data_IF_776647012495
#
_entry.id   IF_776647012495
#
_cell.length_a   1.000
_cell.length_b   1.000
_cell.length_c   1.000
_cell.angle_alpha   90.00
_cell.angle_beta   90.00
_cell.angle_gamma   90.00
#
_symmetry.space_group_name_H-M   'P 1'
#
loop_
_entity.id
_entity.type
_entity.pdbx_description
1 polymer ?
#
# COMPACT_ATOMS: atom_id res chain seq x y z
N UNK A 1 75.41 -37.15 -3.34
CA UNK A 1 75.34 -36.06 -2.80
C UNK A 1 74.27 -35.03 -4.32
N UNK A 2 72.95 -34.70 -4.38
CA UNK A 2 71.98 -34.24 -5.38
C UNK A 2 72.72 -32.41 -5.33
N UNK A 3 72.94 -32.17 -6.32
CA UNK A 3 73.51 -30.79 -6.77
C UNK A 3 72.29 -30.06 -6.55
N UNK A 4 72.53 -28.77 -5.97
CA UNK A 4 71.81 -27.31 -5.76
C UNK A 4 71.03 -26.62 -6.27
N UNK A 5 71.23 -27.34 -7.76
CA UNK A 5 70.43 -26.60 -8.91
C UNK A 5 69.00 -27.04 -9.28
N UNK A 6 69.09 -28.54 -8.81
CA UNK A 6 67.78 -29.43 -9.16
C UNK A 6 66.58 -28.74 -7.80
N UNK A 7 66.60 -28.65 -6.77
CA UNK A 7 66.36 -28.11 -5.88
C UNK A 7 65.43 -26.61 -6.29
N UNK A 8 66.06 -25.94 -6.78
CA UNK A 8 65.57 -24.69 -7.26
C UNK A 8 65.05 -24.78 -8.27
N UNK A 9 65.10 -25.98 -9.27
CA UNK A 9 63.57 -25.45 -10.19
C UNK A 9 62.92 -26.69 -9.94
N UNK A 10 62.75 -27.79 -8.53
CA UNK A 10 61.99 -28.24 -8.22
C UNK A 10 60.85 -27.46 -7.23
N UNK A 11 61.49 -26.62 -7.22
CA UNK A 11 60.78 -25.37 -6.35
C UNK A 11 59.62 -24.43 -6.89
N UNK A 12 60.49 -23.73 -8.19
CA UNK A 12 59.89 -23.18 -8.90
C UNK A 12 58.66 -23.64 -9.86
N UNK A 13 58.98 -25.12 -9.87
CA UNK A 13 58.29 -26.06 -10.44
C UNK A 13 56.69 -26.30 -9.33
N UNK A 14 57.09 -26.16 -8.04
CA UNK A 14 55.56 -26.40 -7.63
C UNK A 14 55.18 -25.11 -6.93
N UNK A 15 55.77 -24.27 -7.18
CA UNK A 15 55.32 -22.90 -7.12
C UNK A 15 54.60 -22.33 -8.11
N UNK A 16 54.50 -22.66 -9.63
CA UNK A 16 53.78 -22.66 -10.61
C UNK A 16 52.87 -23.22 -10.57
N UNK A 17 52.66 -24.26 -10.44
CA UNK A 17 51.76 -25.61 -10.19
C UNK A 17 50.38 -24.68 -9.31
N UNK A 18 50.83 -24.11 -7.74
CA UNK A 18 50.15 -23.48 -6.94
C UNK A 18 49.49 -22.47 -7.36
N UNK A 19 50.61 -21.48 -8.11
CA UNK A 19 49.65 -20.33 -8.65
C UNK A 19 48.69 -21.03 -9.55
N UNK A 20 49.07 -21.14 -10.06
CA UNK A 20 47.75 -21.54 -11.14
C UNK A 20 46.78 -22.55 -10.66
N UNK A 21 46.77 -23.58 -10.10
CA UNK A 21 45.68 -23.99 -8.61
C UNK A 21 44.63 -22.95 -7.68
N UNK A 22 45.34 -21.82 -7.85
CA UNK A 22 45.04 -20.65 -6.90
C UNK A 22 44.28 -20.29 -7.85
N UNK A 23 44.37 -19.68 -9.30
CA UNK A 23 43.85 -18.54 -10.04
C UNK A 23 42.75 -19.32 -10.93
N UNK A 24 43.23 -20.38 -11.04
CA UNK A 24 41.78 -21.17 -11.60
C UNK A 24 40.47 -21.93 -10.67
N UNK A 25 40.56 -21.92 -9.13
CA UNK A 25 39.67 -21.91 -7.93
C UNK A 25 39.39 -20.36 -8.28
N UNK A 26 39.89 -19.47 -8.40
CA UNK A 26 39.36 -17.66 -8.29
C UNK A 26 38.48 -17.52 -9.32
N UNK A 27 39.23 -17.88 -10.65
CA UNK A 27 38.35 -17.77 -11.82
C UNK A 27 37.12 -18.29 -12.03
N UNK A 28 36.74 -19.67 -11.17
CA UNK A 28 35.94 -20.65 -11.30
C UNK A 28 34.90 -20.23 -10.37
N UNK A 29 35.44 -19.77 -9.34
CA UNK A 29 34.34 -19.13 -8.23
C UNK A 29 33.71 -18.05 -8.52
N UNK A 30 34.59 -17.03 -9.28
CA UNK A 30 33.89 -16.23 -9.91
C UNK A 30 32.90 -16.08 -10.66
N UNK A 31 33.45 -16.95 -12.07
CA UNK A 31 32.16 -17.60 -12.88
C UNK A 31 30.78 -18.34 -12.70
N UNK A 32 30.76 -18.81 -11.29
CA UNK A 32 29.89 -19.58 -10.67
C UNK A 32 28.80 -18.41 -9.85
N UNK A 33 29.31 -17.80 -9.54
CA UNK A 33 28.90 -16.20 -8.49
C UNK A 33 28.38 -15.38 -9.87
N UNK A 34 28.70 -14.98 -10.74
CA UNK A 34 28.55 -14.34 -12.17
C UNK A 34 27.20 -14.94 -12.49
N UNK A 35 27.34 -16.43 -13.04
CA UNK A 35 26.61 -17.14 -13.37
C UNK A 35 24.30 -17.36 -12.41
N UNK A 36 25.45 -17.07 -10.78
CA UNK A 36 23.86 -17.33 -9.85
C UNK A 36 23.42 -15.99 -10.22
N UNK A 37 23.96 -14.67 -9.56
CA UNK A 37 23.88 -13.54 -9.81
C UNK A 37 23.10 -13.00 -11.22
N UNK A 38 23.12 -13.39 -12.34
CA UNK A 38 22.40 -13.20 -13.34
C UNK A 38 21.04 -14.24 -13.67
N UNK A 39 21.06 -15.22 -13.14
CA UNK A 39 20.14 -15.96 -12.95
C UNK A 39 18.92 -15.35 -11.58
N UNK A 40 19.35 -14.94 -11.03
CA UNK A 40 18.73 -14.06 -9.73
C UNK A 40 17.80 -12.78 -10.44
N UNK A 41 19.18 -12.10 -11.31
CA UNK A 41 18.52 -10.68 -11.75
C UNK A 41 17.59 -11.14 -13.08
N UNK A 42 17.54 -12.00 -13.50
CA UNK A 42 16.59 -12.92 -14.63
C UNK A 42 15.10 -12.85 -14.12
N UNK A 43 15.18 -13.75 -12.76
CA UNK A 43 14.27 -14.20 -12.09
C UNK A 43 13.44 -13.03 -11.31
N UNK A 44 14.07 -11.82 -10.65
CA UNK A 44 13.77 -10.50 -10.75
C UNK A 44 12.77 -9.85 -11.59
N UNK A 45 13.39 -9.24 -13.05
CA UNK A 45 13.19 -9.25 -14.26
C UNK A 45 11.76 -9.90 -14.92
N UNK A 46 11.79 -11.07 -14.71
CA UNK A 46 10.40 -12.05 -15.18
C UNK A 46 9.39 -11.75 -14.15
N UNK A 47 9.74 -11.56 -12.58
CA UNK A 47 8.90 -11.48 -11.69
C UNK A 47 7.92 -9.85 -11.80
N UNK A 48 8.83 -8.82 -12.25
CA UNK A 48 8.68 -7.51 -11.91
C UNK A 48 7.83 -7.34 -13.74
N UNK A 49 7.90 -8.20 -14.39
CA UNK A 49 7.67 -8.24 -15.67
C UNK A 49 5.53 -8.73 -15.53
N UNK A 50 6.05 -9.84 -14.81
CA UNK A 50 4.45 -10.74 -14.59
C UNK A 50 3.90 -9.87 -13.37
N UNK A 51 4.59 -8.83 -12.81
CA UNK A 51 3.62 -8.03 -11.97
C UNK A 51 3.08 -6.99 -12.97
N UNK A 52 3.55 -6.21 -13.43
CA UNK A 52 3.58 -5.03 -14.15
C UNK A 52 2.27 -5.36 -15.00
N UNK A 53 2.26 -7.00 -15.90
CA UNK A 53 1.44 -7.32 -16.39
C UNK A 53 0.11 -7.47 -15.92
N UNK A 54 0.24 -8.32 -14.25
CA UNK A 54 -0.94 -8.26 -13.59
C UNK A 54 -1.56 -6.98 -13.20
N UNK A 55 -0.59 -5.61 -13.03
CA UNK A 55 -1.23 -4.65 -12.74
C UNK A 55 -1.86 -3.98 -14.05
N UNK A 56 -1.46 -4.16 -14.88
CA UNK A 56 -1.96 -3.48 -16.16
C UNK A 56 -3.52 -4.26 -16.45
N UNK A 57 -3.75 -5.29 -16.02
CA UNK A 57 -5.15 -6.23 -15.94
C UNK A 57 -5.90 -5.39 -15.14
N UNK A 58 -5.47 -5.67 -14.09
CA UNK A 58 -5.88 -4.84 -12.69
C UNK A 58 -6.88 -3.41 -13.18
N UNK A 59 -5.55 -2.91 -13.58
CA UNK A 59 -6.02 -1.30 -13.85
C UNK A 59 -6.98 -1.03 -14.87
N UNK A 60 -7.43 -1.70 -15.66
CA UNK A 60 -8.70 -2.17 -16.62
C UNK A 60 -9.97 -2.28 -15.59
N UNK A 61 -10.20 -2.92 -14.41
CA UNK A 61 -10.97 -3.22 -13.80
C UNK A 61 -11.32 -2.01 -12.51
N UNK A 62 -10.21 -1.34 -11.78
CA UNK A 62 -10.19 -0.86 -10.72
C UNK A 62 -9.93 0.76 -11.33
N UNK A 63 -10.86 1.60 -11.19
CA UNK A 63 -10.05 2.60 -11.48
C UNK A 63 -9.81 3.21 -10.47
N UNK A 64 -8.65 4.48 -10.66
CA UNK A 64 -7.82 4.80 -9.69
C UNK A 64 -8.40 5.74 -8.78
N UNK A 65 -7.89 5.82 -7.57
CA UNK A 65 -8.32 6.26 -6.21
C UNK A 65 -8.52 8.06 -6.68
N UNK A 66 -9.47 8.89 -5.93
CA UNK A 66 -9.60 10.27 -6.43
C UNK A 66 -8.17 10.90 -5.64
N UNK A 67 -8.30 11.99 -6.82
CA UNK A 67 -6.89 12.71 -6.10
C UNK A 67 -7.46 13.75 -5.07
N UNK A 68 -8.35 13.99 -4.71
CA UNK A 68 -9.08 14.86 -3.63
C UNK A 68 -10.69 13.89 -3.44
N UNK A 69 -10.47 13.90 -2.27
CA UNK A 69 -11.16 13.06 -0.80
C UNK A 69 -11.99 14.15 -0.27
N UNK A 70 -13.88 14.28 -0.77
CA UNK A 70 -14.84 14.93 -0.09
C UNK A 70 -16.02 14.33 0.25
N UNK A 71 -15.52 12.95 0.31
CA UNK A 71 -16.81 11.82 1.02
C UNK A 71 -16.09 11.23 1.68
N UNK A 72 -16.70 10.29 2.68
CA UNK A 72 -16.10 9.88 3.88
C UNK A 72 -17.47 9.03 4.15
N UNK A 73 -16.95 7.66 4.92
CA UNK A 73 -18.18 6.11 5.20
C UNK A 73 -17.23 6.41 6.76
N UNK A 74 -18.49 6.36 7.37
CA UNK A 74 -18.19 5.65 8.78
C UNK A 74 -19.56 5.40 10.33
N UNK A 75 -18.64 4.73 11.21
CA UNK A 75 -19.63 4.35 12.14
C UNK A 75 -19.67 5.73 13.31
N UNK A 76 -20.62 6.25 13.92
CA UNK A 76 -20.92 7.57 14.53
C UNK A 76 -20.20 6.83 15.72
N UNK A 77 -19.36 7.29 16.69
CA UNK A 77 -19.18 7.11 18.09
C UNK A 77 -19.75 7.85 19.31
N UNK A 78 -19.92 9.12 18.49
CA UNK A 78 -20.38 10.08 19.18
C UNK A 78 -21.31 11.54 18.52
N UNK A 79 -22.69 11.89 19.49
CA UNK A 79 -23.31 12.47 18.55
C UNK A 79 -22.80 13.69 19.61
N UNK A 80 -22.60 15.46 18.88
CA UNK A 80 -22.73 16.52 19.82
C UNK A 80 -23.92 17.19 19.37
N UNK A 81 -23.99 18.85 20.00
CA UNK A 81 -24.58 19.83 19.66
C UNK A 81 -24.82 19.63 17.81
N UNK A 82 -23.59 20.26 17.46
CA UNK A 82 -23.44 20.73 15.96
C UNK A 82 -22.26 19.76 15.47
N UNK A 83 -21.99 18.74 16.19
CA UNK A 83 -21.26 17.43 15.69
C UNK A 83 -21.12 16.42 15.75
N UNK A 84 -20.62 15.32 14.41
CA UNK A 84 -20.58 13.95 14.84
C UNK A 84 -19.18 13.24 15.22
N UNK A 85 -18.53 12.50 15.88
CA UNK A 85 -17.56 11.96 16.11
C UNK A 85 -17.90 10.68 15.08
N UNK A 86 -17.04 10.48 14.33
CA UNK A 86 -17.00 8.86 13.03
C UNK A 86 -15.79 8.53 13.18
N UNK A 87 -16.00 7.31 13.30
CA UNK A 87 -14.47 5.97 12.79
C UNK A 87 -14.54 5.86 11.25
N UNK A 88 -14.41 6.91 10.86
CA UNK A 88 -13.97 6.97 9.32
C UNK A 88 -13.17 5.96 8.48
N UNK A 89 -13.67 5.44 7.38
CA UNK A 89 -13.00 4.44 6.80
C UNK A 89 -13.08 5.05 5.54
N UNK A 90 -11.20 5.26 5.05
CA UNK A 90 -10.86 5.94 3.67
C UNK A 90 -10.03 4.70 3.01
N UNK A 91 -10.49 4.77 1.83
CA UNK A 91 -10.50 3.61 1.01
C UNK A 91 -8.33 4.49 0.63
N UNK A 92 -7.40 3.74 0.63
CA UNK A 92 -6.34 4.21 0.80
C UNK A 92 -5.45 3.06 -0.43
N UNK A 93 -6.35 2.19 -0.85
CA UNK A 93 -5.66 1.91 -2.17
C UNK A 93 -6.75 1.67 -3.24
N UNK A 94 -5.96 1.52 -4.45
CA UNK A 94 -7.02 1.18 -5.53
C UNK A 94 -7.11 -0.08 -5.39
N UNK A 95 -6.47 -1.19 -5.16
CA UNK A 95 -6.46 -2.89 -5.38
C UNK A 95 -7.28 -2.93 -4.26
N UNK A 96 -8.50 -4.06 -3.74
CA UNK A 96 -8.61 -4.87 -2.83
C UNK A 96 -7.31 -5.77 -2.38
N UNK A 97 -7.02 -5.12 -0.72
CA UNK A 97 -5.33 -6.30 -0.13
C UNK A 97 -6.26 -7.05 1.03
N UNK A 98 -5.09 -8.02 1.05
CA UNK A 98 -6.11 -9.07 2.42
C UNK A 98 -5.82 -8.08 3.49
N UNK A 99 -6.40 -8.72 4.52
CA UNK A 99 -6.75 -8.16 5.42
C UNK A 99 -7.40 -7.00 5.64
N UNK A 100 -7.82 -6.05 4.56
CA UNK A 100 -8.29 -5.12 4.24
C UNK A 100 -7.52 -3.74 4.64
N UNK A 101 -6.48 -4.24 4.66
CA UNK A 101 -5.54 -2.95 4.37
C UNK A 101 -5.83 -1.80 3.24
N UNK A 102 -6.71 -1.61 2.17
CA UNK A 102 -7.15 -0.85 1.39
C UNK A 102 -7.56 0.26 1.95
N UNK A 103 -8.00 -0.18 3.22
CA UNK A 103 -8.79 0.86 3.97
C UNK A 103 -8.48 0.99 5.32
N UNK A 104 -8.18 2.48 5.33
CA UNK A 104 -7.16 3.31 6.47
C UNK A 104 -9.16 3.51 7.44
N UNK A 105 -8.63 3.14 8.88
CA UNK A 105 -9.11 3.61 9.91
C UNK A 105 -9.14 4.86 10.55
N UNK A 106 -10.17 6.00 10.69
CA UNK A 106 -9.46 7.29 11.11
C UNK A 106 -10.77 7.94 12.31
N UNK A 107 -10.22 8.40 13.48
CA UNK A 107 -11.23 9.14 14.08
C UNK A 107 -11.24 10.83 13.94
N UNK A 108 -12.88 10.67 13.26
CA UNK A 108 -12.57 12.01 12.53
C UNK A 108 -13.91 13.20 13.45
N UNK A 109 -13.59 14.48 13.69
CA UNK A 109 -14.83 15.42 13.94
C UNK A 109 -15.38 16.19 12.67
N UNK A 110 -17.10 15.64 12.70
CA UNK A 110 -17.86 16.37 12.01
C UNK A 110 -18.11 17.72 12.01
N UNK A 111 -18.08 19.10 11.46
CA UNK A 111 -18.32 19.53 11.93
C UNK A 111 -19.86 20.05 11.49
N UNK A 112 -21.23 20.49 11.60
CA UNK A 112 -22.31 20.71 10.71
C UNK A 112 -23.10 22.15 11.64
N UNK A 113 -23.03 22.70 9.95
CA UNK A 113 -23.25 24.11 9.83
C UNK A 113 -25.10 24.00 9.92
N UNK A 114 -25.58 25.42 9.76
CA UNK A 114 -26.96 25.60 9.54
C UNK A 114 -27.35 25.07 7.93
N UNK A 115 -26.26 25.14 7.25
CA UNK A 115 -26.43 24.70 5.72
C UNK A 115 -26.12 22.86 5.54
N UNK A 116 -25.61 22.52 6.29
CA UNK A 116 -25.35 20.88 6.26
C UNK A 116 -27.44 20.10 6.56
N UNK A 117 -27.13 19.51 5.13
CA UNK A 117 -28.26 18.61 4.86
C UNK A 117 -28.28 17.17 5.55
N UNK A 118 -28.99 17.11 6.41
CA UNK A 118 -28.92 15.41 7.10
C UNK A 118 -30.40 14.65 6.16
N UNK A 119 -30.13 13.53 5.94
CA UNK A 119 -31.00 12.75 5.02
C UNK A 119 -30.94 11.35 5.23
N UNK A 120 -32.00 10.64 5.17
CA UNK A 120 -31.76 9.17 4.58
C UNK A 120 -32.87 9.13 3.65
N UNK A 121 -31.87 7.92 3.44
CA UNK A 121 -32.71 6.68 1.87
C UNK A 121 -34.37 6.01 2.76
N UNK A 122 -35.23 6.73 2.07
CA UNK A 122 -36.52 5.65 2.35
C UNK A 122 -36.70 4.64 1.69
N UNK A 123 -37.43 4.02 2.13
CA UNK A 123 -38.09 2.19 1.04
C UNK A 123 -38.19 2.62 -0.22
N UNK A 124 -38.81 3.53 -0.65
CA UNK A 124 -39.04 3.45 -2.12
C UNK A 124 -37.94 4.61 -3.26
N UNK A 125 -36.44 4.82 -1.98
CA UNK A 125 -36.20 5.67 -2.94
C UNK A 125 -36.01 6.61 -2.63
N UNK A 126 -36.87 7.49 -1.65
CA UNK A 126 -37.30 8.99 -1.56
C UNK A 126 -36.04 9.18 -0.66
N UNK A 127 -35.72 10.58 -0.74
CA UNK A 127 -34.91 11.39 0.12
C UNK A 127 -35.59 11.86 1.29
N UNK A 128 -35.25 11.55 2.61
CA UNK A 128 -35.97 11.87 3.51
C UNK A 128 -34.79 12.83 4.28
N UNK A 129 -35.44 14.28 4.55
CA UNK A 129 -34.91 15.05 5.55
C UNK A 129 -35.04 14.73 6.85
N UNK A 130 -33.73 14.29 7.46
CA UNK A 130 -33.85 14.29 8.98
C UNK A 130 -33.29 14.95 10.26
N UNK A 131 -33.28 15.41 11.25
CA UNK A 131 -33.05 15.73 12.58
C UNK A 131 -31.77 15.09 12.92
N UNK A 132 -30.88 15.66 13.47
CA UNK A 132 -29.10 15.21 13.91
C UNK A 132 -30.02 13.94 15.18
N UNK A 133 -30.93 14.61 16.20
CA UNK A 133 -31.65 13.92 17.16
C UNK A 133 -31.88 12.47 16.64
N UNK A 134 -32.05 11.99 15.27
CA UNK A 134 -32.59 10.47 14.75
C UNK A 134 -30.93 9.77 14.70
N UNK A 135 -29.54 10.63 14.71
CA UNK A 135 -28.36 9.84 14.53
C UNK A 135 -27.96 9.35 15.87
N UNK A 136 -27.74 8.21 15.87
CA UNK A 136 -26.67 7.94 16.91
C UNK A 136 -25.69 7.24 17.05
N UNK A 137 -25.07 7.01 18.32
CA UNK A 137 -24.20 6.11 18.03
C UNK A 137 -23.87 4.81 18.06
N UNK A 138 -23.23 3.87 17.26
CA UNK A 138 -23.30 2.89 15.81
C UNK A 138 -24.13 2.97 14.61
N UNK A 139 -25.16 4.32 14.46
CA UNK A 139 -24.99 4.31 13.19
C UNK A 139 -23.76 4.73 12.20
N UNK A 140 -24.71 4.16 11.32
CA UNK A 140 -23.67 4.53 9.77
C UNK A 140 -23.52 5.49 9.04
N UNK A 141 -23.00 6.07 8.57
CA UNK A 141 -23.30 7.83 7.69
C UNK A 141 -22.00 7.57 6.68
N UNK A 142 -22.77 8.20 6.01
CA UNK A 142 -21.93 8.76 4.84
C UNK A 142 -22.23 10.20 4.40
N UNK A 143 -20.91 10.61 4.76
CA UNK A 143 -20.65 12.58 4.83
C UNK A 143 -20.12 12.60 3.53
N UNK A 144 -20.58 13.58 2.49
CA UNK A 144 -19.70 14.56 1.96
C UNK A 144 -19.16 16.17 2.87
N UNK A 145 -17.90 16.12 2.52
CA UNK A 145 -17.27 17.35 3.18
C UNK A 145 -17.61 18.66 2.32
N UNK A 146 -17.21 19.84 3.05
CA UNK A 146 -17.56 20.90 2.51
C UNK A 146 -16.29 21.37 1.71
N UNK A 147 -14.97 20.75 2.18
CA UNK A 147 -13.79 20.68 2.09
C UNK A 147 -13.15 19.72 1.81
N UNK A 148 -12.11 20.07 1.17
CA UNK A 148 -11.32 18.18 0.99
C UNK A 148 -10.85 17.76 2.61
N UNK A 149 -10.70 16.46 2.79
CA UNK A 149 -10.40 15.54 3.67
C UNK A 149 -8.75 15.58 4.07
N UNK A 150 -8.11 14.95 2.75
CA UNK A 150 -6.90 14.51 2.72
C UNK A 150 -6.22 13.58 4.11
N UNK A 151 -5.69 14.18 4.69
CA UNK A 151 -4.87 14.56 6.03
C UNK A 151 -5.51 14.57 7.56
N UNK A 152 -7.23 15.53 7.03
CA UNK A 152 -7.51 16.01 8.56
C UNK A 152 -8.08 15.55 9.13
N UNK A 153 -8.23 15.38 10.11
CA UNK A 153 -9.06 14.91 11.44
C UNK A 153 -10.38 15.49 12.06
N UNK A 154 -10.36 16.65 11.23
CA UNK A 154 -11.67 17.74 11.40
C UNK A 154 -11.84 18.30 10.25
N UNK A 155 -13.80 18.10 10.18
CA UNK A 155 -13.85 18.81 8.53
C UNK A 155 -15.26 19.37 8.87
N UNK A 156 -15.75 20.42 7.92
CA UNK A 156 -17.09 20.55 7.84
C UNK A 156 -18.05 19.93 7.18
N UNK A 157 -19.44 19.59 6.80
CA UNK A 157 -20.34 18.55 6.16
C UNK A 157 -21.38 19.89 5.41
N UNK A 158 -21.41 19.16 4.29
CA UNK A 158 -22.36 20.10 3.11
C UNK A 158 -23.29 19.34 3.44
N UNK A 159 -23.20 17.74 3.66
CA UNK A 159 -24.79 16.66 4.03
C UNK A 159 -23.92 15.37 4.60
N UNK A 160 -25.03 15.21 4.95
CA UNK A 160 -24.75 13.77 5.96
C UNK A 160 -26.23 12.80 5.60
N UNK A 161 -25.53 11.87 5.40
CA UNK A 161 -26.57 10.96 4.95
C UNK A 161 -26.59 9.79 5.82
N UNK A 162 -27.79 9.16 6.45
CA UNK A 162 -27.97 8.11 7.20
C UNK A 162 -28.05 7.07 6.65
N UNK A 163 -27.50 5.76 7.13
CA UNK A 163 -27.52 4.43 5.92
C UNK A 163 -28.07 3.40 7.39
N UNK A 164 -29.06 3.52 7.77
CA UNK A 164 -30.30 2.77 8.69
C UNK A 164 -29.53 3.43 10.20
#
# INVERSE_FOLDING_TARGET
>A
MSSPVSKKFLAIYILSVIVAVLVGAGIGGLLVKNKYQAKLEKLQAESQKEISWLKSVLERFYPPLPKRLYNVSGVVSTVGENFLIIQAQIRVSQFPLPDGKDVEKRIMKINLTKETKIFKAGEKGEIKEISLSEIKPGSMVFVNASEEIGNKTEVSASAVQLVR
#
